data_IF_767455180058
#
_entry.id   IF_767455180058
#
_cell.length_a   1.000
_cell.length_b   1.000
_cell.length_c   1.000
_cell.angle_alpha   90.00
_cell.angle_beta   90.00
_cell.angle_gamma   90.00
#
_symmetry.space_group_name_H-M   'P 1'
#
loop_
_entity.id
_entity.type
_entity.pdbx_description
1 polymer ?
#
# COMPACT_ATOMS: atom_id res chain seq x y z
N UNK A 1 22.49 11.10 5.16
CA UNK A 1 21.55 10.11 6.30
C UNK A 1 20.00 10.54 5.92
N UNK A 2 19.00 9.06 5.82
CA UNK A 2 17.75 9.32 5.07
C UNK A 2 16.82 9.01 6.22
N UNK A 3 16.31 10.46 6.70
CA UNK A 3 15.77 10.70 7.93
C UNK A 3 14.93 9.45 7.70
N UNK A 4 14.61 8.62 9.13
CA UNK A 4 13.22 7.77 9.10
C UNK A 4 11.89 9.17 9.32
N UNK A 5 10.61 8.40 8.68
CA UNK A 5 9.48 8.39 8.55
C UNK A 5 8.84 8.36 9.83
N UNK A 6 8.14 9.18 10.37
CA UNK A 6 7.12 9.04 11.35
C UNK A 6 6.06 7.82 10.59
N UNK A 7 5.50 7.58 11.89
CA UNK A 7 3.54 6.30 11.62
C UNK A 7 2.89 6.96 10.74
N UNK A 8 2.97 8.09 11.26
CA UNK A 8 1.97 8.91 10.33
C UNK A 8 2.42 9.06 8.44
N UNK A 9 3.89 9.92 8.43
CA UNK A 9 4.29 9.75 7.34
C UNK A 9 4.25 8.27 6.12
N UNK A 10 5.00 7.36 7.18
CA UNK A 10 4.53 5.76 6.48
C UNK A 10 3.52 5.08 5.87
N UNK A 11 2.50 5.62 7.06
CA UNK A 11 0.67 5.24 6.80
C UNK A 11 0.53 6.28 4.98
N UNK A 12 0.64 7.25 5.27
CA UNK A 12 0.51 8.14 3.91
C UNK A 12 0.92 7.50 2.47
N UNK A 13 2.45 7.28 2.91
CA UNK A 13 3.25 6.98 1.56
C UNK A 13 2.81 5.49 1.14
N UNK A 14 2.27 4.84 2.02
CA UNK A 14 1.62 3.86 1.63
C UNK A 14 0.42 4.03 0.84
N UNK A 15 -0.41 4.53 1.27
CA UNK A 15 -1.74 4.82 1.31
C UNK A 15 -1.69 5.06 -0.63
N UNK A 16 -0.54 5.97 -0.87
CA UNK A 16 -0.53 6.08 -2.00
C UNK A 16 -0.21 5.05 -2.97
N UNK A 17 0.81 4.52 -2.47
CA UNK A 17 1.20 3.05 -2.97
C UNK A 17 0.12 1.99 -3.17
N UNK A 18 -0.87 1.96 -2.50
CA UNK A 18 -1.98 1.05 -2.53
C UNK A 18 -2.83 1.59 -3.47
N UNK A 19 -3.15 2.65 -3.82
CA UNK A 19 -4.32 3.40 -5.04
C UNK A 19 -3.14 3.35 -6.41
N UNK A 20 -1.74 3.24 -6.66
CA UNK A 20 -1.12 3.06 -7.60
C UNK A 20 -1.49 1.73 -7.84
N UNK A 21 -1.17 0.75 -6.74
CA UNK A 21 -1.72 -0.70 -7.11
C UNK A 21 -3.40 -1.23 -7.96
N UNK A 22 -3.89 -0.48 -6.85
CA UNK A 22 -5.13 -0.76 -6.98
C UNK A 22 -5.72 -0.26 -8.64
N UNK A 23 -5.63 1.07 -8.91
CA UNK A 23 -5.74 1.42 -10.23
C UNK A 23 -4.99 1.08 -11.33
N UNK A 24 -3.41 -0.30 -10.92
CA UNK A 24 -3.06 -0.98 -11.93
C UNK A 24 -3.53 -2.62 -11.97
N UNK A 25 -4.32 -2.73 -11.13
CA UNK A 25 -4.94 -4.34 -11.13
C UNK A 25 -6.68 -3.61 -11.90
N UNK A 26 -7.16 -2.83 -11.65
CA UNK A 26 -8.48 -2.23 -12.78
C UNK A 26 -7.57 -2.23 -14.22
N UNK A 27 -6.77 -1.71 -14.80
CA UNK A 27 -6.47 -1.42 -15.52
C UNK A 27 -6.00 -2.63 -16.33
N UNK A 28 -5.52 -3.27 -15.83
CA UNK A 28 -4.57 -4.58 -16.38
C UNK A 28 -5.21 -6.05 -15.74
N UNK A 29 -5.93 -6.59 -14.85
CA UNK A 29 -6.41 -7.93 -14.47
C UNK A 29 -7.25 -8.58 -15.36
N UNK A 30 -7.78 -7.54 -16.32
CA UNK A 30 -8.90 -8.19 -17.17
C UNK A 30 -8.76 -7.39 -18.82
N UNK A 31 -9.42 -7.53 -19.77
CA UNK A 31 -9.96 -7.02 -21.13
C UNK A 31 -8.60 -6.99 -21.94
N UNK A 32 -8.70 -6.66 -22.98
CA UNK A 32 -7.85 -6.33 -23.69
C UNK A 32 -6.16 -6.10 -23.52
N UNK A 33 -6.29 -4.85 -22.26
CA UNK A 33 -4.81 -4.69 -22.01
C UNK A 33 -4.55 -5.95 -20.85
N UNK A 34 -5.15 -6.75 -20.78
CA UNK A 34 -5.30 -7.56 -19.52
C UNK A 34 -3.32 -8.08 -19.91
N UNK A 35 -2.34 -8.36 -18.20
CA UNK A 35 -1.74 -8.71 -18.43
C UNK A 35 -1.20 -10.38 -18.31
N UNK A 36 0.11 -10.89 -17.87
CA UNK A 36 0.05 -12.56 -17.77
C UNK A 36 -0.81 -12.20 -15.66
N UNK A 37 -1.02 -13.60 -15.57
CA UNK A 37 -1.54 -13.89 -14.58
C UNK A 37 -0.89 -14.03 -13.01
N UNK A 38 0.53 -14.38 -13.54
CA UNK A 38 1.88 -14.33 -12.95
C UNK A 38 2.00 -12.80 -12.17
N UNK A 39 2.26 -11.80 -13.16
CA UNK A 39 1.84 -10.28 -13.01
C UNK A 39 0.56 -9.81 -11.82
N UNK A 40 -0.08 -10.31 -12.35
CA UNK A 40 -1.78 -10.07 -11.84
C UNK A 40 -1.34 -10.44 -10.06
N UNK A 41 -1.31 -11.76 -10.05
CA UNK A 41 -0.99 -12.28 -8.89
C UNK A 41 0.09 -11.80 -7.52
N UNK A 42 1.23 -11.21 -8.42
CA UNK A 42 2.46 -10.59 -7.80
C UNK A 42 1.76 -9.32 -7.47
N UNK A 43 1.16 -8.44 -8.40
CA UNK A 43 0.80 -7.15 -7.75
C UNK A 43 -0.79 -6.99 -6.41
N UNK A 44 -1.69 -8.33 -6.72
CA UNK A 44 -2.20 -8.49 -5.40
C UNK A 44 -1.98 -9.22 -4.80
N UNK A 45 -0.48 -9.57 -4.52
CA UNK A 45 0.11 -9.73 -3.10
C UNK A 45 0.57 -8.96 -2.61
N UNK A 46 0.93 -7.67 -3.06
CA UNK A 46 1.83 -6.47 -3.39
C UNK A 46 0.98 -5.50 -2.17
N UNK A 47 -0.47 -5.61 -3.37
CA UNK A 47 -1.52 -4.47 -2.59
C UNK A 47 -1.49 -5.11 -1.20
N UNK A 48 -1.95 -6.34 -1.04
CA UNK A 48 -1.84 -7.16 0.17
C UNK A 48 -1.44 -6.66 1.20
N UNK A 49 0.16 -6.79 1.67
CA UNK A 49 1.33 -6.60 2.01
C UNK A 49 1.32 -4.49 2.70
N UNK A 50 1.04 -4.65 1.81
CA UNK A 50 0.84 -2.77 1.54
C UNK A 50 -0.19 -2.42 2.34
N UNK A 51 -1.64 -2.94 2.02
CA UNK A 51 -2.64 -2.55 2.90
C UNK A 51 -2.35 -3.29 4.60
N UNK A 52 -1.72 -3.99 4.75
CA UNK A 52 -1.18 -4.66 6.24
C UNK A 52 -0.47 -3.40 6.64
N UNK A 53 0.53 -3.29 6.22
CA UNK A 53 2.05 -2.54 7.01
C UNK A 53 1.01 -0.92 6.92
N UNK A 54 0.08 0.03 5.85
CA UNK A 54 -0.15 0.90 6.05
C UNK A 54 -1.20 0.81 7.80
N UNK A 55 -2.26 -0.71 7.54
CA UNK A 55 -2.94 -0.53 8.56
C UNK A 55 -2.14 -0.51 10.16
N UNK A 56 -1.01 -1.10 10.19
CA UNK A 56 -0.12 -0.92 11.01
C UNK A 56 0.36 0.44 11.60
N UNK A 57 0.96 1.15 10.72
CA UNK A 57 1.11 2.42 11.05
C UNK A 57 0.66 3.37 11.18
N UNK A 58 -1.12 3.12 10.94
CA UNK A 58 -2.41 4.38 11.45
C UNK A 58 -2.22 3.61 12.85
N UNK A 59 -2.41 2.24 13.40
CA UNK A 59 -2.67 1.97 14.42
C UNK A 59 -1.49 2.32 15.10
N UNK A 60 0.14 2.53 14.76
CA UNK A 60 0.99 3.35 15.61
C UNK A 60 0.89 4.61 15.73
N UNK A 61 0.78 4.96 14.59
CA UNK A 61 0.19 6.92 14.84
C UNK A 61 -1.18 7.25 15.87
N UNK A 62 -2.28 6.33 15.70
CA UNK A 62 -2.65 6.92 16.82
C UNK A 62 -2.34 6.12 18.27
N UNK A 63 -1.70 5.56 18.46
CA UNK A 63 -1.44 5.04 19.82
C UNK A 63 -0.31 6.52 20.25
N UNK A 64 0.66 6.84 19.04
CA UNK A 64 1.52 8.03 19.33
C UNK A 64 0.74 9.26 19.22
N UNK A 65 -0.41 9.56 19.47
CA UNK A 65 -1.19 10.93 19.42
C UNK A 65 -2.10 10.40 20.49
N UNK A 66 -2.48 9.48 21.20
CA UNK A 66 -3.19 9.12 22.56
C UNK A 66 -2.35 9.02 23.77
N UNK A 67 -1.14 8.56 23.16
CA UNK A 67 0.33 8.68 24.86
C UNK A 67 0.69 10.17 24.83
N UNK A 68 0.10 11.03 24.55
CA UNK A 68 0.63 12.34 24.80
C UNK A 68 -0.64 13.12 24.99
#
# INVERSE_FOLDING_TARGET
MTRRLSSEEMSDELSKLIYGKHVWLENFSAGRSKRPDHDIERVSRELNVLNQAASDYRRAAERDRGAA
#
